data_IF_863406355610
#
_entry.id   IF_863406355610
#
_cell.length_a   1.000
_cell.length_b   1.000
_cell.length_c   1.000
_cell.angle_alpha   90.00
_cell.angle_beta   90.00
_cell.angle_gamma   90.00
#
_symmetry.space_group_name_H-M   'P 1'
#
loop_
_entity.id
_entity.type
_entity.pdbx_description
1 polymer ?
#
# COMPACT_ATOMS: atom_id res chain seq x y z
N UNK A 1 2.61 -58.32 19.02
CA UNK A 1 3.01 -59.25 18.44
C UNK A 1 4.50 -59.28 17.73
N UNK A 2 4.80 -60.43 18.20
CA UNK A 2 6.36 -60.73 18.40
C UNK A 2 6.80 -61.96 19.13
N UNK A 3 7.07 -62.90 18.21
CA UNK A 3 7.91 -64.64 18.17
C UNK A 3 8.41 -64.49 19.55
N UNK A 4 8.53 -65.56 20.33
CA UNK A 4 9.72 -66.21 21.05
C UNK A 4 9.52 -67.00 22.15
N UNK A 5 8.95 -68.66 21.50
CA UNK A 5 9.51 -69.76 22.30
C UNK A 5 10.69 -69.94 21.75
N UNK A 6 11.70 -71.37 22.54
CA UNK A 6 11.41 -71.80 23.26
C UNK A 6 12.01 -72.42 24.39
N UNK A 7 12.07 -73.73 25.39
CA UNK A 7 12.64 -74.48 25.62
C UNK A 7 12.03 -75.72 26.52
N UNK A 8 12.25 -76.89 25.45
CA UNK A 8 12.23 -78.25 25.33
C UNK A 8 12.97 -78.17 26.61
N UNK A 9 13.05 -79.32 27.62
CA UNK A 9 14.05 -80.40 27.88
C UNK A 9 12.78 -81.07 28.80
N UNK A 10 12.91 -82.93 28.74
CA UNK A 10 13.01 -83.62 29.97
C UNK A 10 12.46 -83.84 31.04
N UNK A 11 11.23 -85.06 31.25
CA UNK A 11 11.30 -86.37 31.65
C UNK A 11 10.36 -87.36 31.08
N UNK A 12 11.13 -88.10 30.50
CA UNK A 12 10.19 -89.54 30.68
C UNK A 12 10.86 -90.22 31.58
N UNK A 13 10.05 -91.40 31.93
CA UNK A 13 10.77 -93.19 32.33
C UNK A 13 10.68 -93.18 34.14
N UNK A 14 9.99 -93.99 34.70
CA UNK A 14 10.13 -94.91 35.10
C UNK A 14 9.19 -95.78 35.72
N UNK A 15 8.31 -96.74 35.79
CA UNK A 15 7.54 -97.48 36.58
C UNK A 15 8.16 -98.78 36.42
N UNK A 16 9.14 -99.47 37.07
CA UNK A 16 9.47 -100.86 38.01
C UNK A 16 9.53 -100.80 39.54
N UNK A 17 9.60 -101.65 40.12
CA UNK A 17 8.82 -103.11 39.75
C UNK A 17 8.12 -104.41 40.84
N UNK A 18 8.08 -105.30 40.83
CA UNK A 18 8.06 -106.39 42.04
C UNK A 18 7.65 -106.30 43.26
N UNK A 19 5.90 -107.26 43.15
CA UNK A 19 6.26 -108.05 44.45
C UNK A 19 6.48 -109.01 43.63
N UNK A 20 7.68 -110.13 44.94
CA UNK A 20 8.18 -111.19 44.74
C UNK A 20 8.29 -111.41 46.49
N UNK A 21 7.52 -113.02 46.71
CA UNK A 21 8.21 -114.28 47.11
C UNK A 21 6.89 -114.91 47.93
N UNK A 22 7.48 -116.34 47.83
CA UNK A 22 8.47 -117.59 47.91
C UNK A 22 7.73 -118.88 47.30
N UNK A 23 8.04 -119.85 46.05
CA UNK A 23 9.27 -120.14 46.05
C UNK A 23 9.42 -121.53 47.38
N UNK A 24 8.83 -122.47 46.79
CA UNK A 24 9.30 -123.91 47.17
C UNK A 24 10.40 -124.91 46.46
N UNK A 25 11.42 -125.62 46.07
CA UNK A 25 10.82 -126.98 46.70
C UNK A 25 12.55 -127.67 46.88
N UNK A 26 12.57 -128.90 46.87
CA UNK A 26 13.52 -129.95 47.04
C UNK A 26 14.01 -131.06 47.92
N UNK A 27 13.85 -132.25 47.88
CA UNK A 27 14.24 -133.73 46.65
C UNK A 27 13.98 -134.49 47.34
N UNK A 28 13.14 -135.94 46.57
CA UNK A 28 14.09 -137.32 47.07
C UNK A 28 15.20 -137.85 47.30
N UNK A 29 15.07 -139.14 47.95
CA UNK A 29 15.45 -140.62 47.99
C UNK A 29 15.40 -141.86 48.65
N UNK A 30 14.89 -142.56 49.01
CA UNK A 30 15.65 -144.27 48.41
C UNK A 30 16.68 -144.39 48.99
N UNK A 31 16.93 -145.76 49.89
CA UNK A 31 16.34 -146.80 50.00
C UNK A 31 17.17 -147.84 50.61
N UNK A 32 16.94 -149.06 51.25
CA UNK A 32 16.90 -150.08 51.14
C UNK A 32 16.64 -150.89 52.53
N UNK A 33 15.80 -152.08 52.39
CA UNK A 33 15.84 -153.39 53.03
C UNK A 33 16.86 -153.81 54.26
N UNK A 34 16.00 -154.79 54.99
CA UNK A 34 16.57 -156.25 55.58
C UNK A 34 15.83 -155.90 57.22
N UNK A 35 14.68 -157.18 57.60
CA UNK A 35 14.49 -158.55 57.33
C UNK A 35 14.43 -158.41 58.76
N UNK A 36 14.01 -158.83 59.98
CA UNK A 36 13.60 -159.84 60.79
C UNK A 36 14.41 -159.96 61.77
N UNK A 37 14.60 -159.62 62.91
CA UNK A 37 15.20 -160.15 64.40
C UNK A 37 14.14 -158.50 65.23
N UNK A 38 13.33 -158.38 64.81
CA UNK A 38 13.18 -156.70 64.85
C UNK A 38 11.96 -156.78 66.06
N UNK A 39 11.77 -157.38 67.24
CA UNK A 39 10.60 -157.20 68.31
C UNK A 39 11.15 -156.41 69.91
N UNK A 40 12.34 -156.75 69.79
CA UNK A 40 13.16 -156.05 71.54
C UNK A 40 13.61 -155.15 71.78
N UNK A 41 14.44 -154.94 70.84
CA UNK A 41 15.51 -153.57 70.61
C UNK A 41 14.94 -152.30 69.82
N UNK A 42 13.56 -152.57 69.09
CA UNK A 42 12.95 -151.57 68.18
C UNK A 42 12.32 -150.36 69.49
N UNK A 43 11.97 -150.82 70.55
CA UNK A 43 11.24 -149.76 71.71
C UNK A 43 12.53 -148.98 72.16
N UNK A 44 13.86 -149.14 72.10
CA UNK A 44 14.65 -148.06 72.86
C UNK A 44 15.09 -147.27 71.70
N UNK A 45 14.90 -147.55 70.35
CA UNK A 45 15.53 -146.52 69.35
C UNK A 45 14.17 -145.86 69.30
N UNK A 46 12.70 -146.33 68.84
CA UNK A 46 11.42 -145.24 69.14
C UNK A 46 11.77 -144.48 70.15
N UNK A 47 12.12 -144.51 71.28
CA UNK A 47 12.06 -143.74 72.73
C UNK A 47 13.54 -142.61 72.59
N UNK A 48 14.19 -142.95 71.70
CA UNK A 48 15.17 -141.89 71.13
C UNK A 48 15.16 -140.95 69.81
N UNK A 49 14.02 -141.95 68.98
CA UNK A 49 13.35 -140.81 68.12
C UNK A 49 12.17 -139.96 68.65
N UNK A 50 11.48 -140.91 69.27
CA UNK A 50 10.55 -139.78 70.17
C UNK A 50 11.00 -138.43 70.64
N UNK A 51 11.92 -139.09 71.62
CA UNK A 51 12.71 -137.66 71.84
C UNK A 51 13.31 -137.10 70.73
N UNK A 52 14.03 -137.02 70.26
CA UNK A 52 14.43 -136.15 69.52
C UNK A 52 13.02 -135.39 68.58
N UNK A 53 12.11 -136.14 67.90
CA UNK A 53 11.10 -135.52 67.47
C UNK A 53 10.53 -134.73 68.28
N UNK A 54 10.33 -134.94 69.81
CA UNK A 54 9.93 -134.04 70.68
C UNK A 54 10.63 -132.65 70.79
N UNK A 55 11.88 -132.89 70.99
CA UNK A 55 12.82 -131.88 70.80
C UNK A 55 12.39 -130.94 69.24
N UNK A 56 12.74 -131.50 68.22
CA UNK A 56 12.20 -130.52 66.85
C UNK A 56 10.51 -129.92 67.36
N UNK A 57 9.97 -130.58 67.61
CA UNK A 57 8.46 -130.15 67.70
C UNK A 57 8.88 -128.89 68.95
N UNK A 58 9.59 -129.06 70.21
CA UNK A 58 9.71 -128.14 70.98
C UNK A 58 10.36 -126.60 70.16
N UNK A 59 11.07 -127.13 69.48
CA UNK A 59 11.96 -125.79 68.24
C UNK A 59 11.16 -125.42 67.29
N UNK A 60 10.15 -126.29 67.04
CA UNK A 60 9.14 -125.89 66.12
C UNK A 60 8.54 -125.39 66.88
N UNK A 61 7.94 -125.43 67.60
CA UNK A 61 7.46 -124.32 68.57
C UNK A 61 7.43 -122.72 69.03
N UNK A 62 9.20 -123.08 69.59
CA UNK A 62 9.67 -121.72 69.70
C UNK A 62 10.16 -121.42 68.68
N UNK A 63 10.33 -121.88 67.50
CA UNK A 63 10.32 -120.81 65.91
C UNK A 63 8.85 -120.76 65.79
N UNK A 64 7.98 -121.16 65.45
CA UNK A 64 6.32 -120.70 65.86
C UNK A 64 6.13 -119.35 66.76
N UNK A 65 6.13 -119.81 67.68
CA UNK A 65 6.05 -118.62 68.92
C UNK A 65 7.11 -117.47 68.49
N UNK A 66 8.34 -117.33 68.44
CA UNK A 66 9.08 -116.50 67.75
C UNK A 66 8.43 -115.55 66.37
N UNK A 67 8.35 -116.50 65.50
CA UNK A 67 7.04 -115.99 64.07
C UNK A 67 6.23 -115.19 64.38
N UNK A 68 5.12 -115.88 65.43
CA UNK A 68 3.98 -114.91 65.71
C UNK A 68 4.33 -113.94 66.72
N UNK A 69 5.09 -113.67 67.11
CA UNK A 69 6.16 -112.46 68.07
C UNK A 69 6.17 -111.62 66.83
N UNK A 70 7.37 -112.50 65.79
CA UNK A 70 7.72 -111.28 64.70
C UNK A 70 6.36 -110.45 63.61
N UNK A 71 5.35 -111.35 63.67
CA UNK A 71 4.24 -111.24 63.01
C UNK A 71 2.99 -110.19 63.59
N UNK A 72 2.95 -110.61 64.66
CA UNK A 72 2.37 -109.30 66.00
C UNK A 72 3.36 -107.98 65.93
N UNK A 73 4.39 -107.96 66.01
CA UNK A 73 4.98 -106.81 66.12
C UNK A 73 5.39 -106.17 64.39
N UNK A 74 5.12 -106.90 63.78
CA UNK A 74 5.26 -106.11 62.06
C UNK A 74 3.84 -105.85 61.69
N UNK A 75 2.64 -106.36 62.34
CA UNK A 75 1.33 -106.28 62.58
C UNK A 75 1.23 -104.78 62.90
N UNK A 76 1.71 -104.71 63.51
CA UNK A 76 1.93 -103.11 64.71
C UNK A 76 2.56 -102.18 63.59
N UNK A 77 3.53 -102.55 63.55
CA UNK A 77 4.16 -101.42 62.75
C UNK A 77 3.71 -101.26 61.22
N UNK A 78 2.74 -102.46 60.60
CA UNK A 78 2.25 -102.00 59.34
C UNK A 78 0.50 -101.39 59.80
N UNK A 79 0.24 -101.28 60.90
CA UNK A 79 -0.92 -100.59 61.25
C UNK A 79 -0.49 -98.87 61.77
N UNK A 80 1.23 -99.07 62.14
CA UNK A 80 1.31 -97.69 62.69
C UNK A 80 1.65 -96.91 61.34
N UNK A 81 2.07 -97.64 59.88
CA UNK A 81 2.68 -97.25 58.91
C UNK A 81 0.89 -97.05 58.06
N UNK A 82 0.05 -97.41 58.07
CA UNK A 82 -1.20 -97.79 57.80
C UNK A 82 -1.74 -95.95 58.33
N UNK A 83 -1.69 -96.01 59.60
CA UNK A 83 -2.31 -94.73 60.63
C UNK A 83 -1.59 -93.73 59.90
N UNK A 84 -0.14 -93.35 59.23
CA UNK A 84 0.68 -92.64 58.90
C UNK A 84 0.02 -92.42 57.34
N UNK A 85 0.07 -92.96 56.68
CA UNK A 85 -0.21 -93.32 55.24
C UNK A 85 -1.87 -92.43 55.34
N UNK A 86 -2.91 -92.69 56.12
CA UNK A 86 -4.15 -92.07 56.02
C UNK A 86 -4.14 -90.60 56.31
N UNK A 87 -2.92 -90.56 57.28
CA UNK A 87 -2.61 -88.91 57.62
C UNK A 87 -1.73 -88.11 56.74
N UNK A 88 -1.04 -89.11 55.74
CA UNK A 88 -0.48 -87.90 55.00
C UNK A 88 -1.52 -87.97 53.70
N UNK A 89 -2.21 -88.74 53.55
CA UNK A 89 -3.36 -88.75 52.14
C UNK A 89 -4.02 -87.64 52.61
N UNK A 90 -4.84 -87.67 54.13
CA UNK A 90 -5.55 -86.27 54.61
C UNK A 90 -5.24 -84.93 54.41
N UNK A 91 -3.80 -85.01 54.70
CA UNK A 91 -3.04 -83.76 54.35
C UNK A 91 -2.21 -84.08 52.38
N UNK A 92 -2.59 -84.61 51.51
CA UNK A 92 -2.37 -84.35 50.65
C UNK A 92 -3.60 -84.01 50.05
N UNK A 93 -5.13 -84.08 50.33
CA UNK A 93 -6.34 -83.79 50.16
C UNK A 93 -6.70 -82.62 50.52
N UNK A 94 -5.92 -81.93 51.83
CA UNK A 94 -6.29 -80.79 51.70
C UNK A 94 -5.35 -79.59 51.21
N UNK A 95 -4.04 -80.03 50.59
CA UNK A 95 -2.77 -78.98 50.12
C UNK A 95 -3.68 -79.41 48.52
N UNK A 96 -4.42 -80.30 47.80
CA UNK A 96 -4.79 -80.11 46.64
C UNK A 96 -6.05 -79.11 46.90
N UNK A 97 -7.19 -79.20 47.75
CA UNK A 97 -8.28 -78.39 48.02
C UNK A 97 -7.48 -76.94 47.93
N UNK A 98 -6.50 -76.60 48.42
CA UNK A 98 -5.58 -75.33 48.68
C UNK A 98 -4.85 -74.93 47.40
N UNK A 99 -5.12 -76.46 46.50
CA UNK A 99 -4.15 -75.43 45.07
C UNK A 99 -5.24 -75.10 44.40
N UNK A 100 -6.35 -75.75 44.21
CA UNK A 100 -7.71 -75.57 43.44
C UNK A 100 -8.24 -74.04 44.10
N UNK A 101 -8.61 -74.23 45.22
CA UNK A 101 -8.56 -72.69 45.57
C UNK A 101 -7.69 -71.32 45.27
N UNK A 102 -6.59 -71.66 45.05
CA UNK A 102 -5.50 -70.72 44.66
C UNK A 102 -5.20 -70.64 43.37
N UNK A 103 -5.25 -71.57 42.56
CA UNK A 103 -5.85 -71.67 41.11
C UNK A 103 -7.08 -70.57 40.79
N UNK A 104 -8.33 -71.02 41.56
CA UNK A 104 -9.71 -70.25 41.44
C UNK A 104 -9.34 -68.30 41.48
N UNK A 105 -8.22 -68.16 42.61
CA UNK A 105 -8.22 -67.25 43.28
C UNK A 105 -7.14 -66.43 41.90
N UNK A 106 -5.93 -67.18 41.77
CA UNK A 106 -5.54 -66.80 40.32
C UNK A 106 -5.69 -66.85 39.14
N UNK A 107 -7.05 -67.23 38.76
CA UNK A 107 -8.29 -67.15 37.37
C UNK A 107 -8.78 -65.95 37.73
N UNK A 108 -9.60 -65.76 39.18
CA UNK A 108 -10.10 -64.61 39.50
C UNK A 108 -8.83 -63.10 39.14
N UNK A 109 -8.09 -63.28 39.83
CA UNK A 109 -6.81 -62.23 39.67
C UNK A 109 -6.63 -61.84 38.44
N UNK A 110 -6.57 -63.06 37.23
CA UNK A 110 -6.26 -62.47 36.16
C UNK A 110 -7.61 -62.28 35.11
N UNK A 111 -8.59 -62.55 35.38
CA UNK A 111 -9.55 -61.90 35.14
C UNK A 111 -9.98 -60.67 35.56
N UNK A 112 -9.59 -60.34 36.57
CA UNK A 112 -10.17 -58.73 37.18
C UNK A 112 -8.49 -57.99 36.63
N UNK A 113 -7.54 -58.52 36.66
CA UNK A 113 -6.49 -57.93 36.04
C UNK A 113 -6.78 -57.52 34.55
N UNK A 114 -6.93 -58.88 33.66
CA UNK A 114 -7.01 -58.12 32.18
C UNK A 114 -8.31 -57.26 32.20
N UNK A 115 -9.27 -57.53 32.93
CA UNK A 115 -10.84 -56.20 32.72
C UNK A 115 -10.28 -55.04 33.08
N UNK A 116 -9.52 -55.42 34.42
CA UNK A 116 -9.42 -53.63 34.97
C UNK A 116 -8.11 -52.95 33.91
N UNK A 117 -6.60 -53.71 33.39
CA UNK A 117 -5.98 -53.43 32.70
C UNK A 117 -6.96 -52.76 31.12
N UNK A 118 -7.30 -53.66 30.83
CA UNK A 118 -8.36 -53.32 29.36
C UNK A 118 -9.04 -51.87 29.47
N UNK A 119 -10.03 -51.86 30.16
CA UNK A 119 -10.85 -50.64 30.62
C UNK A 119 -10.09 -49.62 30.76
N UNK A 120 -8.60 -49.66 31.59
CA UNK A 120 -8.12 -48.42 31.84
C UNK A 120 -7.37 -48.19 30.56
N UNK A 121 -6.69 -49.06 29.58
CA UNK A 121 -6.08 -49.11 28.66
C UNK A 121 -7.48 -48.62 27.77
N UNK A 122 -8.51 -48.61 27.45
CA UNK A 122 -9.55 -48.19 26.68
C UNK A 122 -9.77 -47.10 27.36
N UNK A 123 -10.35 -46.64 28.55
CA UNK A 123 -10.04 -45.43 28.78
C UNK A 123 -8.74 -44.49 28.63
N UNK A 124 -7.85 -44.70 28.37
CA UNK A 124 -6.41 -44.19 28.01
C UNK A 124 -6.59 -43.95 26.49
N UNK A 125 -7.24 -44.79 26.30
CA UNK A 125 -7.06 -44.95 24.17
C UNK A 125 -7.88 -43.95 23.90
N UNK A 126 -9.10 -43.59 24.89
CA UNK A 126 -10.04 -42.79 24.81
C UNK A 126 -9.86 -41.44 24.37
N UNK A 127 -9.10 -41.33 26.09
CA UNK A 127 -8.47 -39.95 26.19
C UNK A 127 -7.62 -39.75 25.15
N UNK A 128 -6.40 -40.39 24.46
CA UNK A 128 -5.97 -40.42 23.48
C UNK A 128 -6.25 -39.66 22.28
N UNK A 129 -7.40 -40.00 22.25
CA UNK A 129 -7.96 -40.20 20.22
C UNK A 129 -8.45 -38.69 20.59
N UNK A 130 -9.11 -38.43 21.90
CA UNK A 130 -9.66 -36.89 22.42
C UNK A 130 -8.63 -35.61 22.27
N UNK A 131 -7.71 -36.20 22.61
CA UNK A 131 -6.19 -35.35 22.42
C UNK A 131 -5.85 -35.48 21.25
N UNK A 132 -5.74 -35.93 20.54
CA UNK A 132 -5.77 -36.14 19.17
C UNK A 132 -6.40 -35.44 18.27
N UNK A 133 -7.91 -35.15 18.90
CA UNK A 133 -9.11 -34.28 17.78
C UNK A 133 -8.57 -32.95 17.95
N UNK A 134 -8.16 -32.76 19.67
CA UNK A 134 -8.24 -31.24 20.09
C UNK A 134 -6.69 -30.97 19.41
N UNK A 135 -6.00 -31.90 19.45
CA UNK A 135 -4.12 -31.19 18.59
C UNK A 135 -4.60 -30.52 17.16
N UNK A 136 -5.07 -31.92 16.43
CA UNK A 136 -5.97 -31.76 15.12
C UNK A 136 -6.71 -30.34 14.82
N UNK A 137 -7.66 -29.59 15.85
CA UNK A 137 -8.06 -28.77 16.21
C UNK A 137 -7.82 -27.51 16.24
N UNK A 138 -6.80 -27.60 17.16
CA UNK A 138 -5.44 -26.37 17.28
C UNK A 138 -4.76 -26.26 15.90
N UNK A 139 -3.99 -27.03 15.46
CA UNK A 139 -3.39 -27.38 14.31
C UNK A 139 -4.22 -26.61 13.05
N UNK A 140 -5.17 -26.83 12.89
CA UNK A 140 -6.15 -25.91 11.88
C UNK A 140 -6.00 -24.28 12.34
N UNK A 141 -6.66 -24.08 13.67
CA UNK A 141 -6.78 -22.65 14.34
C UNK A 141 -5.04 -21.87 14.19
N UNK A 142 -4.16 -22.85 14.28
CA UNK A 142 -2.69 -22.00 13.97
C UNK A 142 -2.37 -21.90 12.84
N UNK A 143 -3.05 -22.52 11.80
CA UNK A 143 -2.53 -22.15 10.30
C UNK A 143 -3.84 -21.31 9.17
N UNK A 144 -4.93 -21.27 10.35
CA UNK A 144 -5.87 -20.15 9.53
C UNK A 144 -4.98 -18.85 9.96
N UNK A 145 -5.14 -18.85 11.76
CA UNK A 145 -4.35 -17.73 12.02
C UNK A 145 -2.99 -17.04 11.75
N UNK A 146 -2.56 -17.78 11.37
CA UNK A 146 -1.05 -17.32 10.35
C UNK A 146 -1.31 -16.98 8.83
N UNK A 147 -1.77 -17.54 8.40
CA UNK A 147 -3.15 -16.94 7.21
C UNK A 147 -3.03 -15.65 7.65
N UNK A 148 -3.79 -15.17 8.46
CA UNK A 148 -4.37 -13.97 8.64
C UNK A 148 -3.82 -12.81 9.17
N UNK A 149 -2.61 -13.64 9.88
CA UNK A 149 -1.23 -12.58 10.18
C UNK A 149 -0.63 -12.62 8.79
N UNK A 150 -0.25 -13.16 8.13
CA UNK A 150 0.13 -12.51 6.86
C UNK A 150 -0.58 -11.85 6.09
N UNK A 151 -1.87 -12.09 5.78
CA UNK A 151 -2.69 -11.24 5.54
C UNK A 151 -2.60 -9.67 5.93
N UNK A 152 -2.37 -9.44 7.35
CA UNK A 152 -2.52 -8.76 8.47
C UNK A 152 -0.85 -7.75 8.05
N UNK A 153 -0.44 -8.41 8.03
CA UNK A 153 1.52 -7.73 7.98
C UNK A 153 0.87 -7.51 6.43
N UNK A 154 0.72 -7.80 5.29
CA UNK A 154 0.86 -7.09 3.86
C UNK A 154 -0.17 -6.16 3.99
N UNK A 155 -1.19 -5.88 5.06
CA UNK A 155 -2.14 -4.86 4.73
C UNK A 155 -1.33 -3.48 5.68
N UNK A 156 -0.87 -3.88 6.28
CA UNK A 156 -0.01 -3.25 7.21
C UNK A 156 1.52 -2.50 6.57
N UNK A 157 1.93 -3.34 5.92
CA UNK A 157 3.42 -3.17 4.57
C UNK A 157 2.85 -2.02 3.54
N UNK A 158 1.43 -2.66 3.53
CA UNK A 158 0.64 -1.54 2.36
C UNK A 158 0.40 0.29 2.54
N UNK A 159 -0.18 -0.35 4.22
CA UNK A 159 -0.33 0.89 4.69
C UNK A 159 0.82 1.55 5.48
N UNK A 160 1.95 1.03 5.35
CA UNK A 160 3.49 1.54 5.88
C UNK A 160 3.48 2.57 3.98
N UNK A 161 3.72 1.53 3.55
CA UNK A 161 4.15 2.29 1.83
C UNK A 161 2.91 3.57 1.70
N UNK A 162 1.56 3.46 1.91
CA UNK A 162 1.18 5.04 1.76
C UNK A 162 1.66 6.07 2.70
N UNK A 163 1.86 5.73 4.05
CA UNK A 163 2.40 6.77 4.91
C UNK A 163 3.51 7.30 4.71
N UNK A 164 4.51 6.67 3.75
CA UNK A 164 5.80 7.18 3.68
C UNK A 164 5.56 7.77 2.36
N UNK A 165 5.07 7.62 1.38
CA UNK A 165 4.20 8.49 0.26
C UNK A 165 3.83 9.57 1.00
N UNK A 166 2.52 9.77 1.49
CA UNK A 166 2.29 10.92 2.36
C UNK A 166 3.11 11.96 3.16
N UNK A 167 3.93 11.38 3.86
CA UNK A 167 5.00 11.88 4.03
C UNK A 167 5.99 12.64 3.00
N UNK A 168 6.32 11.93 2.25
CA UNK A 168 7.12 12.78 1.07
C UNK A 168 6.43 13.66 0.44
N UNK A 169 5.05 13.54 0.28
CA UNK A 169 4.31 14.83 0.01
C UNK A 169 4.46 16.07 0.66
N UNK A 170 4.18 15.57 2.10
CA UNK A 170 4.20 16.50 2.83
C UNK A 170 5.61 17.16 2.86
N UNK A 171 6.36 16.61 2.98
CA UNK A 171 7.60 17.28 2.97
C UNK A 171 8.03 18.26 1.85
N UNK A 172 7.60 17.39 0.55
CA UNK A 172 7.91 18.66 -0.79
C UNK A 172 6.64 19.92 -0.72
N UNK A 173 5.47 19.58 -0.14
CA UNK A 173 4.82 20.93 -0.04
C UNK A 173 5.22 21.70 1.43
N UNK A 174 6.12 21.26 1.85
CA UNK A 174 6.40 21.85 3.07
C UNK A 174 7.46 23.06 2.16
N UNK A 175 8.36 22.40 1.25
CA UNK A 175 9.76 23.15 1.06
C UNK A 175 9.14 24.12 0.10
N UNK A 176 7.66 23.75 -0.52
CA UNK A 176 7.46 24.39 -1.59
C UNK A 176 6.75 25.98 -0.58
N UNK A 177 6.18 25.63 0.55
CA UNK A 177 5.42 26.79 1.36
C UNK A 177 6.76 27.43 2.04
N UNK A 178 8.05 26.87 2.33
CA UNK A 178 9.03 27.73 2.39
C UNK A 178 9.59 28.68 1.60
N UNK A 179 9.84 27.78 0.30
CA UNK A 179 10.15 28.79 -0.91
C UNK A 179 9.06 29.80 -1.17
N UNK A 180 7.72 29.62 -1.37
CA UNK A 180 6.85 31.16 -1.47
C UNK A 180 7.10 31.97 -0.50
N UNK A 181 7.03 31.67 1.06
CA UNK A 181 6.97 32.82 2.20
C UNK A 181 8.50 32.96 1.74
N UNK A 182 10.37 33.00 1.30
CA UNK A 182 10.75 33.39 0.38
C UNK A 182 10.76 34.18 -0.25
N UNK A 183 9.72 33.89 -1.49
CA UNK A 183 9.46 34.85 -2.26
C UNK A 183 8.49 35.95 -1.94
N UNK A 184 8.04 35.72 -1.07
CA UNK A 184 6.90 36.95 -0.36
C UNK A 184 7.67 38.14 0.43
N UNK A 185 8.46 37.09 1.03
CA UNK A 185 10.02 38.61 1.84
C UNK A 185 10.62 39.11 0.73
N UNK A 186 10.66 38.64 -0.14
CA UNK A 186 11.87 39.49 -0.97
C UNK A 186 10.99 40.49 -1.90
N UNK A 187 9.87 39.95 -2.29
CA UNK A 187 8.65 41.11 -3.02
C UNK A 187 8.55 42.38 -1.86
N UNK A 188 8.24 41.78 -0.72
CA UNK A 188 7.81 43.17 -0.22
C UNK A 188 9.03 43.79 0.62
N UNK A 189 10.53 43.05 0.12
CA UNK A 189 11.20 44.05 0.41
C UNK A 189 11.72 45.21 -0.74
N UNK A 190 11.24 44.32 -2.15
CA UNK A 190 11.52 44.83 -3.30
C UNK A 190 10.44 46.35 -3.51
N UNK A 191 9.77 45.72 -3.06
CA UNK A 191 7.94 46.56 -2.72
C UNK A 191 8.76 48.13 -2.09
N UNK A 192 9.18 47.98 -0.91
CA UNK A 192 9.02 48.80 0.14
C UNK A 192 10.26 49.96 -0.40
N UNK A 193 11.20 49.39 -1.47
CA UNK A 193 12.15 49.79 -1.82
C UNK A 193 11.95 50.77 -2.99
N UNK A 194 10.65 50.15 -3.79
CA UNK A 194 10.16 50.88 -4.69
C UNK A 194 9.37 51.87 -4.58
N UNK A 195 8.70 51.83 -3.01
CA UNK A 195 7.89 53.03 -2.21
C UNK A 195 8.86 53.72 -2.33
N UNK A 196 9.88 53.60 -1.64
CA UNK A 196 10.98 54.72 -1.05
C UNK A 196 11.45 55.70 -2.15
N UNK A 197 12.19 54.75 -3.49
CA UNK A 197 12.61 55.63 -4.43
C UNK A 197 11.28 56.61 -5.15
N UNK A 198 9.93 55.63 -5.34
CA UNK A 198 8.86 56.64 -5.46
C UNK A 198 9.08 57.83 -4.78
N UNK A 199 8.74 58.22 -3.52
CA UNK A 199 8.82 59.18 -2.65
C UNK A 199 10.03 60.05 -3.43
N UNK A 200 11.14 59.65 -2.81
CA UNK A 200 12.44 60.20 -3.03
C UNK A 200 12.24 61.03 -4.58
N UNK A 201 11.77 60.28 -5.92
CA UNK A 201 11.47 60.89 -7.36
C UNK A 201 9.96 61.40 -7.03
N UNK A 202 9.32 61.46 -6.31
CA UNK A 202 8.11 62.38 -6.42
C UNK A 202 8.81 64.28 -5.75
N UNK A 203 9.71 64.30 -4.50
CA UNK A 203 10.39 65.11 -3.92
C UNK A 203 11.47 65.45 -4.93
N UNK A 204 11.84 64.90 -5.73
CA UNK A 204 12.77 65.26 -6.38
C UNK A 204 12.29 66.37 -7.97
N UNK A 205 10.86 65.30 -8.41
CA UNK A 205 10.02 65.34 -9.22
C UNK A 205 9.37 67.33 -9.20
N UNK A 206 8.63 66.90 -7.84
CA UNK A 206 8.62 68.51 -7.30
C UNK A 206 9.58 69.82 -7.38
N UNK A 207 10.41 69.46 -6.87
CA UNK A 207 11.72 70.16 -6.67
C UNK A 207 12.26 70.92 -8.26
N UNK A 208 12.54 69.63 -9.16
CA UNK A 208 13.03 70.26 -10.12
C UNK A 208 12.07 70.90 -11.31
N UNK A 209 10.10 70.34 -11.13
CA UNK A 209 9.42 71.52 -11.40
C UNK A 209 9.64 72.51 -10.95
N UNK A 210 9.66 73.04 -9.85
CA UNK A 210 9.51 74.12 -8.77
C UNK A 210 10.91 74.99 -9.78
N UNK A 211 12.10 74.74 -10.03
CA UNK A 211 13.53 74.81 -10.33
C UNK A 211 13.39 75.53 -12.50
N UNK A 212 12.61 74.84 -12.63
CA UNK A 212 12.03 74.82 -14.21
C UNK A 212 10.75 75.60 -14.35
N UNK A 213 9.81 75.81 -13.04
CA UNK A 213 9.27 76.66 -13.80
C UNK A 213 9.52 78.31 -13.77
N UNK A 214 10.50 78.04 -12.32
CA UNK A 214 11.20 79.73 -12.74
C UNK A 214 12.56 79.58 -13.59
N UNK A 215 13.41 78.95 -14.30
CA UNK A 215 13.84 78.83 -15.74
C UNK A 215 13.12 78.91 -16.75
N UNK A 216 12.15 78.52 -16.95
CA UNK A 216 11.08 78.51 -18.52
C UNK A 216 10.37 80.06 -18.21
N UNK A 217 10.30 80.53 -17.57
CA UNK A 217 10.04 82.28 -17.15
C UNK A 217 10.81 82.83 -18.14
N UNK A 218 12.41 82.30 -18.87
CA UNK A 218 13.16 83.23 -18.97
C UNK A 218 13.46 82.77 -20.51
N UNK A 219 13.64 81.77 -20.82
CA UNK A 219 13.54 81.18 -22.33
C UNK A 219 12.70 80.69 -23.08
N UNK A 220 11.58 80.62 -23.01
CA UNK A 220 10.93 79.92 -23.93
C UNK A 220 9.86 81.21 -24.07
N UNK A 221 9.51 81.88 -25.70
CA UNK A 221 9.23 82.98 -26.26
C UNK A 221 7.73 82.88 -25.38
N UNK A 222 7.09 84.17 -25.12
CA UNK A 222 5.85 84.36 -24.55
C UNK A 222 5.01 83.34 -25.00
N UNK A 223 4.91 83.20 -26.65
CA UNK A 223 3.31 82.55 -26.59
C UNK A 223 3.48 81.01 -26.84
N UNK A 224 5.01 80.38 -26.83
CA UNK A 224 5.41 78.93 -26.39
C UNK A 224 4.97 78.47 -24.93
N UNK A 225 5.38 79.62 -24.01
CA UNK A 225 5.36 79.43 -22.30
C UNK A 225 3.04 79.34 -22.37
N UNK A 226 2.57 80.42 -22.79
CA UNK A 226 1.29 80.53 -23.07
C UNK A 226 0.73 79.34 -23.37
N UNK A 227 1.33 78.66 -24.77
CA UNK A 227 0.35 77.41 -25.11
C UNK A 227 0.86 76.04 -24.40
N UNK A 228 1.86 75.57 -23.83
CA UNK A 228 2.41 74.99 -22.72
C UNK A 228 1.38 75.15 -21.25
N UNK A 229 1.52 76.36 -20.56
CA UNK A 229 0.56 76.56 -19.57
C UNK A 229 -0.27 76.03 -20.35
N UNK A 230 -1.29 76.65 -21.08
CA UNK A 230 -2.77 75.97 -21.52
C UNK A 230 -2.65 74.89 -21.69
N UNK A 231 -2.09 73.45 -22.16
CA UNK A 231 -2.09 72.24 -22.66
C UNK A 231 -1.82 71.70 -21.01
N UNK A 232 -0.84 72.40 -20.37
CA UNK A 232 -0.70 71.51 -18.84
C UNK A 232 -1.85 71.73 -17.88
N UNK A 233 -2.70 72.97 -18.33
CA UNK A 233 -3.74 73.57 -17.62
C UNK A 233 -5.01 72.24 -17.97
N UNK A 234 -5.27 72.37 -19.40
CA UNK A 234 -6.31 71.04 -19.82
C UNK A 234 -5.84 70.04 -19.95
N UNK A 235 -4.53 69.57 -19.47
CA UNK A 235 -4.65 68.19 -19.34
C UNK A 235 -4.48 67.57 -17.95
N UNK A 236 -4.23 68.58 -16.78
CA UNK A 236 -3.92 68.46 -15.38
C UNK A 236 -5.63 68.70 -15.10
N UNK A 237 -6.22 69.65 -15.43
CA UNK A 237 -8.01 70.05 -15.79
C UNK A 237 -8.03 68.53 -15.94
N UNK A 238 -8.35 67.94 -17.08
CA UNK A 238 -8.82 66.75 -17.49
C UNK A 238 -8.51 65.69 -16.39
N UNK A 239 -7.29 65.13 -16.20
CA UNK A 239 -6.76 64.55 -15.19
C UNK A 239 -7.47 64.22 -13.73
N UNK A 240 -7.59 65.91 -13.14
CA UNK A 240 -8.27 65.64 -11.85
C UNK A 240 -9.82 65.67 -12.04
N UNK A 241 -10.48 66.03 -12.74
CA UNK A 241 -11.96 65.81 -13.15
C UNK A 241 -12.41 64.39 -13.22
N UNK A 242 -11.50 63.75 -14.90
CA UNK A 242 -12.01 62.57 -14.96
C UNK A 242 -10.93 61.06 -15.26
N UNK A 243 -9.88 61.14 -14.67
CA UNK A 243 -8.24 60.92 -14.87
C UNK A 243 -8.08 59.76 -13.22
N UNK A 244 -8.29 60.87 -12.25
CA UNK A 244 -8.24 60.77 -10.89
C UNK A 244 -9.14 59.82 -10.12
N UNK A 245 -10.28 60.51 -10.95
CA UNK A 245 -11.60 59.76 -10.07
C UNK A 245 -11.76 57.98 -10.52
N UNK A 246 -11.66 58.22 -12.13
CA UNK A 246 -11.73 56.68 -12.51
C UNK A 246 -10.72 55.86 -12.18
N UNK A 247 -9.16 56.61 -12.17
CA UNK A 247 -8.25 55.57 -11.10
C UNK A 247 -8.67 55.11 -9.86
N UNK A 248 -9.36 55.99 -8.91
CA UNK A 248 -9.50 55.83 -7.62
C UNK A 248 -10.63 55.10 -7.44
N UNK A 249 -11.52 55.19 -8.30
CA UNK A 249 -12.80 54.32 -8.58
C UNK A 249 -12.74 52.19 -9.10
N UNK A 250 -11.49 52.77 -9.87
CA UNK A 250 -11.17 51.08 -10.50
C UNK A 250 -10.96 50.32 -9.43
N UNK A 251 -9.63 51.25 -8.84
CA UNK A 251 -8.88 50.54 -7.43
C UNK A 251 -10.17 50.58 -6.29
N UNK A 252 -10.73 51.35 -5.93
CA UNK A 252 -11.97 50.63 -4.92
C UNK A 252 -12.96 49.47 -5.18
N UNK A 253 -13.35 49.36 -6.76
CA UNK A 253 -13.98 48.84 -6.61
C UNK A 253 -13.37 46.87 -7.33
N UNK A 254 -12.01 47.26 -7.17
CA UNK A 254 -10.72 45.89 -7.50
C UNK A 254 -10.87 45.65 -6.01
N UNK A 255 -10.58 46.05 -5.17
CA UNK A 255 -10.52 45.72 -3.43
C UNK A 255 -11.86 45.26 -2.86
N UNK A 256 -12.67 46.26 -3.55
CA UNK A 256 -14.16 45.49 -2.76
C UNK A 256 -14.52 44.39 -3.30
N UNK A 257 -14.08 44.02 -4.85
CA UNK A 257 -14.35 42.73 -6.22
C UNK A 257 -13.30 41.63 -5.43
N UNK A 258 -12.43 41.99 -4.99
CA UNK A 258 -11.29 40.93 -4.61
C UNK A 258 -11.72 40.61 -3.14
N UNK A 259 -12.42 40.90 -2.04
CA UNK A 259 -12.36 40.92 -1.01
C UNK A 259 -13.95 40.31 -1.09
N UNK A 260 -15.49 40.51 -1.91
CA UNK A 260 -15.87 39.67 -2.01
C UNK A 260 -15.78 38.60 -2.98
N UNK A 261 -14.84 38.32 -3.91
CA UNK A 261 -14.83 36.93 -4.40
C UNK A 261 -13.88 36.12 -3.56
N UNK A 262 -13.43 36.36 -2.66
CA UNK A 262 -12.16 35.71 -1.95
C UNK A 262 -13.72 35.34 -0.57
N UNK A 263 -14.52 36.32 0.05
CA UNK A 263 -16.10 35.64 0.59
C UNK A 263 -16.46 34.58 0.22
N UNK A 264 -16.99 35.26 -1.67
CA UNK A 264 -17.46 34.01 -2.23
C UNK A 264 -16.53 32.71 -2.63
N UNK A 265 -15.66 32.87 -2.96
CA UNK A 265 -14.56 31.32 -3.16
C UNK A 265 -14.10 30.31 -2.02
N UNK A 266 -14.20 31.39 -0.51
CA UNK A 266 -14.37 29.98 0.79
C UNK A 266 -15.05 28.99 0.83
N UNK A 267 -16.23 29.16 0.70
CA UNK A 267 -17.44 28.20 0.89
C UNK A 267 -17.64 27.20 -0.72
N UNK A 268 -17.17 27.73 -1.86
CA UNK A 268 -17.36 27.48 -3.08
C UNK A 268 -15.76 26.53 -3.37
N UNK A 269 -15.00 26.77 -2.67
CA UNK A 269 -13.47 26.11 -2.59
C UNK A 269 -13.80 24.99 -1.44
N UNK A 270 -13.65 24.89 -0.55
CA UNK A 270 -13.96 23.69 0.56
C UNK A 270 -15.36 22.81 0.07
N UNK A 271 -16.19 23.32 -0.88
CA UNK A 271 -17.45 22.96 -1.61
C UNK A 271 -17.32 21.92 -2.52
N UNK A 272 -16.07 22.23 -3.05
CA UNK A 272 -15.21 21.61 -4.35
C UNK A 272 -14.41 21.00 -3.98
N UNK A 273 -14.02 21.23 -2.70
CA UNK A 273 -12.75 19.95 -2.26
C UNK A 273 -13.79 18.97 -2.13
N UNK A 274 -14.61 19.36 -1.24
CA UNK A 274 -14.94 17.82 -0.88
C UNK A 274 -15.73 17.22 -1.85
N UNK A 275 -16.59 17.61 -3.02
CA UNK A 275 -17.24 17.45 -4.43
C UNK A 275 -15.89 16.86 -5.37
N UNK A 276 -14.96 17.19 -5.47
CA UNK A 276 -13.96 16.59 -6.20
C UNK A 276 -13.76 15.46 -5.99
N UNK A 277 -13.71 14.72 -4.98
CA UNK A 277 -13.13 13.81 -4.75
C UNK A 277 -13.91 12.50 -5.24
N UNK A 278 -14.95 12.23 -5.62
CA UNK A 278 -16.12 11.65 -6.34
C UNK A 278 -16.20 11.91 -7.96
N UNK A 279 -15.79 13.60 -8.16
CA UNK A 279 -15.96 14.13 -9.97
C UNK A 279 -14.05 13.13 -10.11
N UNK A 280 -12.64 13.53 -9.43
CA UNK A 280 -11.74 12.53 -10.35
C UNK A 280 -12.08 11.11 -10.82
N UNK A 281 -12.70 9.97 -10.56
CA UNK A 281 -13.35 8.67 -10.91
C UNK A 281 -14.21 8.93 -11.71
N UNK A 282 -15.09 9.69 -11.87
CA UNK A 282 -16.00 10.22 -13.17
C UNK A 282 -15.19 10.85 -14.14
N UNK A 283 -14.15 11.66 -14.24
CA UNK A 283 -13.53 12.21 -15.17
C UNK A 283 -11.94 11.24 -15.79
N UNK A 284 -11.69 10.60 -15.09
CA UNK A 284 -10.96 9.28 -15.55
C UNK A 284 -11.44 8.07 -16.52
N UNK A 285 -13.15 8.41 -16.26
CA UNK A 285 -14.29 6.93 -17.49
C UNK A 285 -14.17 8.39 -18.49
N UNK A 286 -14.59 9.24 -18.27
CA UNK A 286 -14.98 10.37 -19.19
C UNK A 286 -13.52 10.59 -19.94
N UNK A 287 -12.24 10.43 -19.49
CA UNK A 287 -10.94 10.88 -20.29
C UNK A 287 -11.04 9.42 -21.52
N UNK A 288 -10.83 8.18 -20.52
CA UNK A 288 -11.48 6.93 -21.73
C UNK A 288 -11.84 6.59 -22.35
N UNK A 289 -13.42 7.43 -22.31
CA UNK A 289 -14.04 7.50 -23.84
C UNK A 289 -13.75 8.75 -24.56
N UNK A 290 -13.28 10.04 -24.02
CA UNK A 290 -13.29 10.86 -24.93
C UNK A 290 -12.04 10.82 -25.81
N UNK A 291 -10.80 10.41 -25.58
CA UNK A 291 -9.79 10.21 -26.19
C UNK A 291 -9.82 9.69 -27.63
N UNK A 292 -10.00 8.92 -27.71
CA UNK A 292 -10.40 8.79 -29.54
C UNK A 292 -11.30 9.66 -30.09
N UNK A 293 -12.15 10.59 -29.51
CA UNK A 293 -12.69 11.90 -30.19
C UNK A 293 -11.56 12.74 -30.33
N UNK A 294 -11.11 13.08 -29.67
CA UNK A 294 -9.99 14.36 -29.52
C UNK A 294 -8.91 13.98 -30.31
N UNK A 295 -7.84 12.53 -30.59
CA UNK A 295 -7.30 11.90 -31.76
C UNK A 295 -7.79 11.97 -33.12
N UNK A 296 -9.02 11.60 -33.23
CA UNK A 296 -9.93 11.82 -34.23
C UNK A 296 -9.75 13.82 -34.82
N UNK A 297 -10.67 14.32 -34.02
CA UNK A 297 -10.71 15.63 -34.58
C UNK A 297 -9.30 16.34 -34.62
N UNK A 298 -7.95 15.78 -34.11
CA UNK A 298 -6.58 16.06 -33.98
C UNK A 298 -6.49 16.12 -35.16
N UNK A 299 -6.37 14.74 -35.92
CA UNK A 299 -6.04 14.23 -37.38
C UNK A 299 -6.99 15.34 -38.25
N UNK A 300 -8.07 15.05 -38.35
CA UNK A 300 -8.94 15.72 -38.92
C UNK A 300 -8.54 17.42 -39.19
N UNK A 301 -8.24 18.31 -38.47
CA UNK A 301 -7.59 19.15 -38.32
C UNK A 301 -6.51 20.26 -38.67
N UNK A 302 -5.38 18.87 -38.81
CA UNK A 302 -4.32 18.94 -39.34
C UNK A 302 -4.63 18.54 -40.65
N UNK A 303 -5.09 17.52 -40.98
CA UNK A 303 -5.57 17.46 -42.51
C UNK A 303 -6.31 18.64 -43.01
N UNK A 304 -7.04 19.20 -42.53
CA UNK A 304 -7.93 20.38 -42.97
C UNK A 304 -6.74 21.70 -43.05
N UNK A 305 -6.05 21.91 -42.24
CA UNK A 305 -5.08 23.19 -42.25
C UNK A 305 -4.16 22.94 -43.36
N UNK A 306 -3.30 21.48 -43.39
CA UNK A 306 -2.40 21.12 -44.71
C UNK A 306 -3.33 21.04 -46.23
N UNK A 307 -4.43 20.80 -46.31
CA UNK A 307 -5.41 21.21 -47.57
C UNK A 307 -5.84 22.37 -47.26
N UNK A 308 -6.14 23.48 -46.64
CA UNK A 308 -5.48 24.65 -46.95
C UNK A 308 -5.14 25.81 -47.23
N UNK A 309 -3.69 24.85 -46.33
CA UNK A 309 -2.58 25.78 -46.97
C UNK A 309 -1.88 25.80 -47.82
N UNK A 310 -2.37 24.26 -48.71
CA UNK A 310 -1.63 23.80 -49.89
C UNK A 310 -2.99 24.65 -51.27
N UNK A 311 -4.15 24.89 -50.51
CA UNK A 311 -4.73 25.82 -51.73
C UNK A 311 -4.79 27.27 -51.59
N UNK A 312 -4.25 27.84 -50.68
CA UNK A 312 -3.69 29.18 -50.54
C UNK A 312 -2.47 29.53 -50.78
N UNK A 313 -1.32 28.75 -51.10
CA UNK A 313 -0.14 29.24 -51.04
C UNK A 313 0.23 29.62 -52.54
N UNK A 314 -0.53 28.89 -53.31
CA UNK A 314 -0.57 29.50 -55.34
C UNK A 314 -1.12 31.09 -55.53
N UNK A 315 -2.37 30.94 -54.86
CA UNK A 315 -2.76 32.47 -55.01
C UNK A 315 -1.97 33.56 -54.04
N UNK A 316 -0.86 33.03 -52.68
CA UNK A 316 -0.34 33.99 -51.85
C UNK A 316 1.10 34.58 -53.32
N UNK A 317 1.49 33.38 -53.92
CA UNK A 317 2.51 33.55 -54.67
C UNK A 317 2.02 34.72 -56.04
N UNK A 318 0.79 34.27 -56.63
CA UNK A 318 0.43 35.04 -57.76
C UNK A 318 -0.18 36.68 -56.54
N UNK A 319 -0.35 37.19 -55.83
CA UNK A 319 -0.63 38.20 -55.18
C UNK A 319 0.74 38.80 -55.18
N UNK A 320 1.79 38.21 -54.69
CA UNK A 320 3.29 38.47 -54.41
C UNK A 320 3.75 39.34 -55.94
N UNK A 321 3.67 38.22 -56.92
CA UNK A 321 3.77 38.20 -58.44
C UNK A 321 2.93 39.58 -58.95
N UNK A 322 1.76 40.09 -58.82
CA UNK A 322 0.89 40.61 -59.06
C UNK A 322 1.02 42.00 -58.36
N UNK A 323 1.77 42.10 -57.05
CA UNK A 323 1.92 43.15 -56.17
C UNK A 323 3.26 43.88 -56.37
N UNK A 324 4.80 42.93 -57.49
CA UNK A 324 5.79 42.97 -57.47
C UNK A 324 5.90 44.84 -58.40
N UNK A 325 5.33 44.80 -59.60
CA UNK A 325 5.17 45.61 -60.57
C UNK A 325 4.72 47.11 -59.76
N UNK A 326 3.66 46.88 -58.90
CA UNK A 326 3.22 48.19 -58.58
C UNK A 326 4.15 48.83 -57.47
N UNK A 327 4.88 48.46 -56.63
CA UNK A 327 5.59 48.25 -55.76
C UNK A 327 6.69 48.38 -56.13
N UNK A 328 7.64 48.19 -57.10
CA UNK A 328 8.68 48.90 -58.02
C UNK A 328 8.64 50.19 -58.65
N UNK A 329 6.83 50.39 -59.08
CA UNK A 329 6.51 51.81 -59.47
C UNK A 329 6.68 52.65 -58.43
N UNK A 330 5.45 52.21 -57.30
CA UNK A 330 5.70 53.22 -56.30
C UNK A 330 6.67 53.91 -55.43
N UNK A 331 7.96 52.45 -56.06
CA UNK A 331 9.34 53.20 -55.42
C UNK A 331 10.17 53.47 -56.28
N UNK A 332 9.77 53.24 -57.68
CA UNK A 332 10.21 54.76 -58.15
C UNK A 332 9.86 56.16 -58.55
N UNK A 333 8.27 56.13 -58.34
CA UNK A 333 7.77 57.83 -57.94
C UNK A 333 8.69 58.04 -56.42
N UNK A 334 8.39 57.00 -55.08
CA UNK A 334 8.70 57.68 -54.05
C UNK A 334 10.19 58.15 -53.65
N UNK A 335 10.95 57.33 -54.09
CA UNK A 335 12.31 57.30 -53.50
C UNK A 335 12.61 59.14 -53.92
N UNK A 336 12.90 59.71 -54.75
CA UNK A 336 13.35 60.85 -54.88
C UNK A 336 12.59 61.64 -53.81
N UNK A 337 11.42 61.77 -53.90
CA UNK A 337 10.61 62.61 -52.90
C UNK A 337 11.07 62.19 -51.05
N UNK A 338 11.37 60.68 -50.86
CA UNK A 338 11.89 60.62 -49.27
C UNK A 338 13.46 60.99 -49.42
N UNK A 339 13.91 60.40 -50.69
CA UNK A 339 15.29 61.34 -50.63
C UNK A 339 15.52 63.16 -50.28
N UNK A 340 14.63 63.62 -51.22
CA UNK A 340 14.29 64.71 -50.97
C UNK A 340 14.35 65.45 -49.73
N UNK A 341 12.91 64.65 -49.00
CA UNK A 341 12.44 64.95 -47.45
C UNK A 341 13.53 64.62 -46.65
N UNK A 342 14.08 63.32 -47.21
CA UNK A 342 15.20 62.96 -45.91
C UNK A 342 16.64 63.94 -45.72
N UNK A 343 17.13 64.26 -47.24
CA UNK A 343 18.43 65.35 -46.85
C UNK A 343 17.36 66.43 -46.29
N UNK A 344 16.72 67.06 -46.60
CA UNK A 344 15.91 68.50 -45.68
C UNK A 344 15.71 68.22 -44.51
N UNK A 345 15.35 66.96 -44.30
CA UNK A 345 15.37 67.18 -42.86
C UNK A 345 16.39 66.64 -41.80
N UNK A 346 17.58 66.07 -42.80
CA UNK A 346 18.77 65.61 -42.37
C UNK A 346 19.46 66.50 -41.15
N UNK A 347 19.50 67.48 -40.89
CA UNK A 347 19.82 68.89 -40.16
C UNK A 347 19.57 68.77 -38.93
N UNK A 348 17.85 68.74 -39.11
CA UNK A 348 16.83 68.57 -38.10
C UNK A 348 16.58 67.52 -37.32
N UNK A 349 16.94 66.58 -37.70
CA UNK A 349 16.84 65.04 -37.20
C UNK A 349 18.32 64.90 -36.40
N UNK A 350 19.59 65.25 -36.87
CA UNK A 350 20.74 65.42 -36.37
C UNK A 350 20.64 66.05 -35.11
N UNK A 351 19.94 67.43 -35.59
CA UNK A 351 20.14 67.98 -34.24
C UNK A 351 18.90 67.56 -33.23
N UNK A 352 17.89 66.95 -33.36
CA UNK A 352 16.92 66.60 -32.52
C UNK A 352 17.60 65.34 -31.57
N UNK A 353 18.25 64.00 -32.80
CA UNK A 353 18.49 63.18 -32.31
C UNK A 353 19.97 63.10 -31.32
N UNK A 354 20.95 63.99 -31.38
CA UNK A 354 21.80 64.39 -30.80
C UNK A 354 21.49 65.01 -29.23
N UNK A 355 20.52 66.19 -29.34
CA UNK A 355 19.80 66.49 -28.15
C UNK A 355 18.76 65.92 -27.40
N UNK A 356 18.36 64.20 -27.27
CA UNK A 356 17.56 63.28 -27.24
C UNK A 356 18.52 62.23 -26.71
N UNK A 357 19.45 62.45 -27.59
CA UNK A 357 20.37 61.23 -26.90
C UNK A 357 20.50 60.72 -25.41
N UNK A 358 20.50 61.58 -24.58
CA UNK A 358 20.47 61.28 -23.31
C UNK A 358 19.00 60.59 -22.92
N UNK A 359 18.56 61.27 -23.53
CA UNK A 359 16.76 60.69 -22.88
C UNK A 359 16.50 59.48 -23.40
N UNK A 360 17.25 59.18 -25.02
CA UNK A 360 16.90 57.71 -25.79
C UNK A 360 17.97 56.75 -24.89
N UNK A 361 19.06 56.98 -24.60
CA UNK A 361 19.57 55.94 -23.49
C UNK A 361 19.19 55.45 -22.29
N UNK A 362 18.10 56.55 -21.48
CA UNK A 362 17.60 56.33 -20.58
C UNK A 362 16.75 55.43 -20.90
N UNK A 363 15.80 55.51 -21.81
CA UNK A 363 14.45 54.97 -22.18
C UNK A 363 15.12 53.69 -23.09
N UNK A 364 16.26 53.77 -23.83
CA UNK A 364 16.44 52.13 -24.18
C UNK A 364 16.87 51.65 -22.96
N UNK A 365 17.25 51.96 -21.99
CA UNK A 365 17.77 51.11 -20.50
C UNK A 365 16.79 50.85 -20.12
N UNK A 366 15.55 51.78 -19.84
CA UNK A 366 14.08 51.49 -19.15
C UNK A 366 13.49 50.43 -19.95
N UNK A 367 13.19 50.59 -21.19
CA UNK A 367 12.97 49.18 -21.71
C UNK A 367 13.57 48.11 -21.94
N UNK A 368 14.92 48.00 -22.21
CA UNK A 368 15.30 46.79 -21.90
C UNK A 368 15.42 46.05 -20.28
N UNK A 369 15.41 46.93 -19.70
CA UNK A 369 15.38 46.58 -18.02
C UNK A 369 13.53 45.85 -18.05
N UNK A 370 12.56 46.65 -18.45
CA UNK A 370 11.19 46.35 -19.02
C UNK A 370 11.12 44.92 -19.36
N UNK A 371 11.84 44.55 -20.48
CA UNK A 371 11.67 43.58 -21.62
C UNK A 371 12.21 42.18 -20.43
N UNK A 372 13.36 42.94 -19.70
CA UNK A 372 14.19 41.70 -18.78
C UNK A 372 13.07 41.15 -17.73
N UNK A 373 12.23 41.90 -17.20
CA UNK A 373 11.47 42.08 -16.44
C UNK A 373 10.39 41.33 -16.58
N UNK A 374 9.21 41.52 -18.04
CA UNK A 374 8.49 41.06 -18.72
C UNK A 374 9.15 39.21 -19.00
N UNK A 375 10.07 39.07 -19.50
CA UNK A 375 10.92 37.89 -19.67
C UNK A 375 10.88 36.94 -18.82
N UNK A 376 11.56 37.35 -17.62
CA UNK A 376 11.07 36.72 -16.13
C UNK A 376 10.18 36.40 -16.00
N UNK A 377 9.25 37.21 -15.84
CA UNK A 377 7.90 36.85 -15.45
C UNK A 377 7.01 36.18 -16.30
N UNK A 378 7.51 35.79 -17.78
CA UNK A 378 7.01 35.13 -18.45
C UNK A 378 7.50 33.93 -18.07
N UNK A 379 8.69 33.54 -17.96
CA UNK A 379 9.36 32.40 -17.50
C UNK A 379 8.49 31.91 -15.91
N UNK A 380 8.42 32.87 -15.69
CA UNK A 380 7.67 32.55 -14.09
C UNK A 380 6.01 32.00 -14.17
N UNK A 381 5.30 32.81 -14.72
CA UNK A 381 4.20 32.56 -15.90
C UNK A 381 3.75 31.18 -16.14
N UNK A 382 4.93 31.26 -16.86
CA UNK A 382 4.79 29.29 -17.80
C UNK A 382 5.63 28.69 -16.93
N UNK A 383 5.89 28.53 -15.24
CA UNK A 383 6.60 27.88 -14.86
C UNK A 383 5.24 27.32 -13.91
N UNK A 384 4.73 28.06 -13.45
CA UNK A 384 3.07 28.13 -12.48
C UNK A 384 1.70 27.98 -13.38
N UNK A 385 1.66 28.28 -14.76
CA UNK A 385 0.92 27.17 -15.64
C UNK A 385 1.13 25.89 -15.80
N UNK A 386 2.70 25.86 -15.60
CA UNK A 386 3.07 24.08 -16.38
C UNK A 386 2.76 23.07 -14.98
N UNK A 387 3.09 24.00 -13.75
CA UNK A 387 3.11 22.85 -12.52
C UNK A 387 1.46 22.84 -12.31
N UNK A 388 0.30 24.06 -12.61
CA UNK A 388 -0.74 23.92 -12.22
C UNK A 388 -1.34 23.03 -13.28
N UNK A 389 -1.27 23.26 -14.75
CA UNK A 389 -1.78 21.78 -15.30
C UNK A 389 -1.44 20.50 -14.99
N UNK A 390 0.09 20.14 -14.56
CA UNK A 390 0.57 18.74 -14.02
C UNK A 390 0.02 18.95 -12.62
N UNK A 391 -0.38 19.68 -11.52
CA UNK A 391 -1.57 19.44 -10.42
C UNK A 391 -2.53 18.94 -10.62
N UNK A 392 -3.24 19.43 -11.59
CA UNK A 392 -5.23 19.47 -11.90
C UNK A 392 -5.52 18.34 -12.99
N UNK A 393 -4.52 17.60 -13.49
CA UNK A 393 -4.20 16.40 -13.80
C UNK A 393 -5.21 16.48 -15.46
N UNK A 394 -4.69 17.84 -15.96
CA UNK A 394 -5.07 18.09 -17.76
C UNK A 394 -4.43 17.29 -18.19
N UNK A 395 -4.89 16.57 -19.54
CA UNK A 395 -4.07 15.65 -20.19
C UNK A 395 -2.83 16.22 -21.02
N UNK A 396 -1.97 15.32 -20.66
CA UNK A 396 -0.53 15.73 -21.08
C UNK A 396 -0.84 16.76 -23.15
N UNK A 397 -2.01 15.90 -23.30
CA UNK A 397 -1.80 16.78 -24.59
C UNK A 397 -2.48 18.67 -24.80
N UNK A 398 -3.01 18.52 -23.40
CA UNK A 398 -3.41 20.09 -23.53
C UNK A 398 -1.72 21.00 -23.05
N UNK A 399 -1.05 20.13 -22.38
CA UNK A 399 0.23 20.71 -21.75
C UNK A 399 1.12 20.94 -22.73
N UNK A 400 1.16 21.35 -23.88
CA UNK A 400 2.20 21.86 -24.98
C UNK A 400 2.80 23.09 -24.53
N UNK A 401 4.02 23.06 -24.68
CA UNK A 401 4.53 24.16 -24.80
C UNK A 401 4.56 25.30 -25.34
N UNK A 402 3.85 25.25 -26.33
CA UNK A 402 2.46 26.41 -27.22
C UNK A 402 1.77 26.62 -26.58
N UNK A 403 0.79 26.12 -26.33
CA UNK A 403 -0.14 26.53 -25.21
C UNK A 403 0.19 27.27 -24.04
N UNK A 404 1.13 26.69 -23.36
CA UNK A 404 1.47 27.16 -22.21
C UNK A 404 2.61 28.81 -22.33
N UNK A 405 3.25 28.78 -23.64
CA UNK A 405 3.63 30.00 -23.80
C UNK A 405 2.15 31.11 -24.45
N UNK A 406 1.49 30.90 -24.85
CA UNK A 406 1.01 31.33 -25.39
C UNK A 406 -0.55 32.02 -24.17
N UNK A 407 -0.60 31.23 -23.21
CA UNK A 407 -1.07 31.45 -21.81
C UNK A 407 -0.17 32.53 -21.30
N UNK A 408 0.64 32.07 -20.92
CA UNK A 408 1.55 33.04 -20.31
C UNK A 408 1.82 34.68 -21.04
N UNK A 409 1.95 34.42 -21.96
CA UNK A 409 1.90 35.94 -23.17
C UNK A 409 0.94 36.45 -22.78
N UNK A 410 -0.66 35.44 -22.98
CA UNK A 410 -2.16 36.53 -22.64
C UNK A 410 -2.06 37.23 -21.59
N UNK A 411 -1.19 36.34 -20.32
CA UNK A 411 -1.29 36.78 -18.80
C UNK A 411 -0.49 38.51 -18.88
N UNK A 412 0.69 38.13 -19.57
CA UNK A 412 1.45 39.46 -19.85
C UNK A 412 1.29 40.68 -20.48
N UNK A 413 0.27 40.06 -21.62
CA UNK A 413 -0.55 41.01 -22.44
C UNK A 413 -1.81 41.90 -22.07
N UNK A 414 -2.36 41.16 -21.02
CA UNK A 414 -3.65 41.88 -20.39
C UNK A 414 -3.51 42.90 -19.34
N UNK A 415 -2.55 43.09 -18.59
CA UNK A 415 -1.96 44.49 -17.90
C UNK A 415 -2.22 45.65 -19.12
N UNK A 416 -1.12 45.13 -20.06
CA UNK A 416 -0.62 46.38 -20.77
C UNK A 416 -2.13 46.72 -21.78
N UNK A 417 -2.79 45.66 -22.10
CA UNK A 417 -4.01 45.95 -22.73
C UNK A 417 -5.18 46.91 -21.78
N UNK A 418 -5.15 46.62 -21.06
CA UNK A 418 -6.02 47.57 -19.60
C UNK A 418 -5.90 48.75 -19.57
N UNK A 419 -4.12 49.19 -19.70
CA UNK A 419 -3.98 50.28 -18.98
C UNK A 419 -3.81 51.27 -20.63
N UNK A 420 -3.87 50.51 -21.26
CA UNK A 420 -4.06 50.80 -23.26
C UNK A 420 -5.30 51.70 -23.62
N UNK A 421 -6.75 50.59 -23.20
CA UNK A 421 -8.13 50.77 -22.81
C UNK A 421 -8.24 51.93 -21.68
N UNK A 422 -7.90 51.93 -20.64
CA UNK A 422 -8.24 53.36 -19.69
C UNK A 422 -7.66 54.28 -20.39
N UNK A 423 -6.33 54.64 -21.13
CA UNK A 423 -5.70 55.73 -21.73
C UNK A 423 -6.49 56.33 -22.29
N UNK A 424 -7.17 55.50 -23.75
CA UNK A 424 -7.75 55.47 -24.76
C UNK A 424 -9.18 55.98 -24.15
N UNK A 425 -9.71 55.44 -23.24
CA UNK A 425 -11.18 55.88 -23.02
C UNK A 425 -10.90 57.47 -22.11
N UNK A 426 -10.46 57.64 -21.72
CA UNK A 426 -10.28 58.92 -20.83
C UNK A 426 -9.93 59.84 -21.99
N UNK A 427 -8.86 59.71 -22.47
CA UNK A 427 -7.94 60.91 -23.64
C UNK A 427 -9.00 60.92 -24.83
N UNK A 428 -9.49 59.67 -25.29
CA UNK A 428 -10.22 59.43 -26.40
C UNK A 428 -11.81 59.54 -26.09
N UNK A 429 -12.13 60.59 -25.89
CA UNK A 429 -13.82 60.93 -25.63
C UNK A 429 -14.24 60.61 -27.21
N UNK A 430 -15.03 59.50 -26.89
CA UNK A 430 -16.07 59.25 -28.32
C UNK A 430 -17.21 59.89 -28.57
N UNK A 431 -16.82 60.86 -29.67
CA UNK A 431 -18.12 61.60 -30.05
C UNK A 431 -19.47 60.86 -29.86
N UNK A 432 -20.33 60.89 -28.97
CA UNK A 432 -21.63 60.27 -29.32
C UNK A 432 -22.14 61.23 -30.47
N UNK A 433 -22.06 60.21 -31.84
CA UNK A 433 -22.68 60.56 -33.11
C UNK A 433 -23.92 60.47 -32.57
N UNK A 434 -24.22 61.32 -32.36
CA UNK A 434 -26.31 61.45 -31.99
C UNK A 434 -26.95 60.31 -33.03
N UNK A 435 -27.64 59.91 -32.65
CA UNK A 435 -28.60 58.78 -33.41
C UNK A 435 -29.57 59.64 -34.03
N UNK A 436 -28.74 60.14 -35.33
CA UNK A 436 -29.76 60.53 -36.20
C UNK A 436 -31.00 59.66 -36.47
N UNK A 437 -31.20 59.67 -35.43
CA UNK A 437 -33.14 59.39 -35.89
C UNK A 437 -33.88 59.73 -36.79
N UNK A 438 -34.54 58.51 -37.14
CA UNK A 438 -35.39 58.65 -38.14
C UNK A 438 -36.35 59.57 -38.06
N UNK A 439 -37.53 60.12 -39.26
CA UNK A 439 -38.51 60.50 -39.72
C UNK A 439 -38.70 61.68 -39.26
N UNK A 440 -38.73 62.92 -39.87
CA UNK A 440 -39.38 64.18 -39.46
C UNK A 440 -39.40 65.12 -40.98
N UNK A 441 -39.99 64.77 -41.97
CA UNK A 441 -40.50 65.07 -43.24
C UNK A 441 -40.90 66.69 -42.65
N UNK A 442 -39.78 67.86 -43.05
CA UNK A 442 -40.70 69.17 -42.72
C UNK A 442 -39.75 70.15 -43.86
N UNK A 443 -41.05 70.22 -44.56
CA UNK A 443 -40.56 71.41 -45.73
C UNK A 443 -40.56 72.70 -45.39
N UNK A 444 -39.61 73.79 -45.11
CA UNK A 444 -39.00 74.94 -45.23
C UNK A 444 -38.24 75.64 -45.20
N UNK A 445 -37.32 76.21 -46.10
CA UNK A 445 -38.10 77.12 -46.40
C UNK A 445 -36.81 78.47 -46.87
N UNK A 446 -36.51 78.74 -48.27
CA UNK A 446 -35.99 79.75 -48.84
C UNK A 446 -35.55 81.19 -47.49
N UNK A 447 -34.40 81.71 -47.43
CA UNK A 447 -34.00 82.39 -46.80
C UNK A 447 -32.32 82.87 -47.87
N UNK A 448 -32.88 83.58 -49.21
CA UNK A 448 -31.24 84.17 -50.07
C UNK A 448 -31.18 85.72 -49.20
N UNK A 449 -30.26 86.36 -48.46
CA UNK A 449 -30.19 87.39 -48.40
C UNK A 449 -28.82 87.64 -48.75
N UNK A 450 -28.70 88.69 -50.23
CA UNK A 450 -27.30 89.18 -50.62
C UNK A 450 -26.82 90.37 -49.87
N UNK A 451 -25.51 90.20 -49.85
CA UNK A 451 -24.91 91.43 -49.70
C UNK A 451 -23.70 91.91 -50.36
N UNK A 452 -24.53 93.11 -50.94
CA UNK A 452 -23.35 93.89 -52.70
C UNK A 452 -22.61 94.15 -51.84
N UNK A 453 -20.71 93.69 -52.52
CA UNK A 453 -19.83 94.75 -52.94
C UNK A 453 -19.72 95.32 -53.80
N UNK A 454 -19.27 96.40 -54.15
CA UNK A 454 -19.97 97.10 -55.28
C UNK A 454 -19.03 97.36 -56.60
N UNK A 455 -19.01 97.53 -57.94
CA UNK A 455 -18.21 97.08 -58.81
C UNK A 455 -17.49 98.89 -59.31
N UNK A 456 -15.57 98.97 -59.16
CA UNK A 456 -14.90 99.67 -59.82
C UNK A 456 -14.11 99.18 -59.80
#
# INVERSE_FOLDING_TARGET
MGISRPLALLLALLIAVAGATAEEPVVAADSVAGAVEAAAALRVEEAAEAAALRAELEQLRAKISALESDIAVRSLELKNKDDVIVNLEKAIAEKSKAITSMQGEIASLQAKGSLAAEEQANKANAKAVELEKQIDKLKKDIQAQSSQKAALESRANDAENKVEKLNEKLNTMQKESDEQKRKIKKTERALKVAEEELMRLQLEATAKSKQLTEVHGAWLPPWLATHYARYMEVVSGHWNYHGKPAVQNVLHKASEKSAHAKKWAEPHIETAKMKWIPVKEKLVVLKKNAEPYVQKVSTRSVEFYESSRDAVTPHVVKVKEFAHPYYQEAKKFSKPYIDQIAEITKPHVEKVRTTLKPYTKRAVHAYGSFLGSATTYHRQAQATIMDYLHQHGVPKSFATKELVWFLASALLALPVFVIYRLVVETFCTKKNRRPRGGNGNGNHGQKRHKRRYADK
#
